data_IF_617540557897
#
_entry.id   IF_617540557897
#
_cell.length_a   1.000
_cell.length_b   1.000
_cell.length_c   1.000
_cell.angle_alpha   90.00
_cell.angle_beta   90.00
_cell.angle_gamma   90.00
#
_symmetry.space_group_name_H-M   'P 1'
#
loop_
_entity.id
_entity.type
_entity.pdbx_description
1 polymer ?
#
# COMPACT_ATOMS: atom_id res chain seq x y z
N UNK A 1 4.11 13.08 -15.03
CA UNK A 1 4.03 13.26 -14.04
C UNK A 1 2.57 14.38 -13.13
N UNK A 2 2.20 13.87 -11.84
CA UNK A 2 1.15 15.16 -11.41
C UNK A 2 1.52 15.22 -10.11
N UNK A 3 1.48 16.87 -9.78
CA UNK A 3 1.79 17.09 -8.47
C UNK A 3 0.38 17.53 -7.90
N UNK A 4 0.25 17.32 -6.52
CA UNK A 4 -1.23 17.15 -6.01
C UNK A 4 -1.49 17.80 -4.96
N UNK A 5 -2.33 18.00 -3.84
CA UNK A 5 -2.23 17.84 -2.48
C UNK A 5 -2.13 16.82 -1.90
N UNK A 6 -1.81 16.65 -0.66
CA UNK A 6 -1.72 15.00 -0.27
C UNK A 6 -3.12 14.88 0.66
N UNK A 7 -4.41 14.98 0.52
CA UNK A 7 -5.48 13.95 0.07
C UNK A 7 -6.02 13.08 -0.04
N UNK A 8 -6.96 12.46 0.63
CA UNK A 8 -8.06 11.56 0.44
C UNK A 8 -8.81 11.47 -1.29
N UNK A 9 -9.06 12.99 -1.22
CA UNK A 9 -10.35 12.51 -2.77
C UNK A 9 -8.90 12.79 -3.64
N UNK A 10 -8.02 13.73 -3.69
CA UNK A 10 -6.73 13.58 -4.43
C UNK A 10 -6.21 12.06 -5.24
N UNK A 11 -5.90 11.85 -3.61
CA UNK A 11 -5.59 10.12 -4.35
C UNK A 11 -6.26 9.23 -4.78
N UNK A 12 -7.94 8.93 -4.59
CA UNK A 12 -8.94 8.59 -4.97
C UNK A 12 -9.32 9.01 -6.31
N UNK A 13 -9.17 10.70 -6.81
CA UNK A 13 -8.92 11.14 -7.99
C UNK A 13 -8.27 10.28 -9.31
N UNK A 14 -7.25 10.56 -8.42
CA UNK A 14 -5.87 9.86 -9.86
C UNK A 14 -5.49 8.25 -9.65
N UNK A 15 -6.08 7.82 -8.20
CA UNK A 15 -6.21 6.32 -8.61
C UNK A 15 -7.70 5.57 -9.03
N UNK A 16 -8.53 6.35 -9.58
CA UNK A 16 -10.27 5.49 -9.94
C UNK A 16 -10.15 5.05 -10.68
N UNK A 17 -9.24 4.70 -11.98
CA UNK A 17 -9.33 3.91 -12.77
C UNK A 17 -8.52 2.50 -12.24
N UNK A 18 -7.43 2.70 -11.55
CA UNK A 18 -7.00 1.18 -11.05
C UNK A 18 -7.70 1.10 -10.07
N UNK A 19 -8.56 1.49 -9.85
CA UNK A 19 -9.26 1.08 -8.39
C UNK A 19 -10.72 0.23 -9.13
N UNK A 20 -10.83 0.79 -10.45
CA UNK A 20 -12.33 0.61 -11.01
C UNK A 20 -12.25 -0.88 -11.85
N UNK A 21 -10.75 -0.72 -12.24
CA UNK A 21 -10.42 -1.86 -13.60
C UNK A 21 -9.00 -2.81 -12.97
N UNK A 22 -8.54 -2.40 -12.56
CA UNK A 22 -7.14 -3.54 -12.34
C UNK A 22 -7.27 -4.89 -11.61
N UNK A 23 -7.26 -5.48 -11.73
CA UNK A 23 -7.60 -7.37 -10.94
C UNK A 23 -6.30 -7.71 -10.11
N UNK A 24 -5.14 -6.50 -10.27
CA UNK A 24 -4.21 -6.74 -9.05
C UNK A 24 -3.89 -5.33 -8.67
N UNK A 25 -3.66 -5.13 -7.31
CA UNK A 25 -3.06 -4.06 -7.24
C UNK A 25 -2.30 -4.37 -5.82
N UNK A 26 -0.81 -3.72 -6.19
CA UNK A 26 0.24 -3.59 -4.87
C UNK A 26 0.40 -1.95 -4.64
N UNK A 27 0.06 -2.19 -2.63
CA UNK A 27 0.16 -0.51 -2.23
C UNK A 27 1.72 -0.92 -1.83
N UNK A 28 2.61 -0.04 -1.64
CA UNK A 28 3.50 -0.35 -1.74
C UNK A 28 4.67 0.81 -0.83
N UNK A 29 4.61 0.94 0.73
CA UNK A 29 4.99 2.10 0.79
C UNK A 29 5.63 1.71 2.61
N UNK A 30 6.74 2.09 2.57
CA UNK A 30 8.08 1.43 3.73
C UNK A 30 7.54 1.66 5.25
N UNK A 31 6.14 2.86 5.33
CA UNK A 31 5.91 3.29 6.85
C UNK A 31 3.99 2.96 7.16
N UNK A 32 3.85 2.29 6.16
CA UNK A 32 2.52 2.49 6.06
C UNK A 32 1.95 1.50 7.13
N UNK A 33 1.34 2.46 8.08
CA UNK A 33 0.67 1.75 9.47
C UNK A 33 -0.78 2.30 10.02
N UNK A 34 -1.78 1.10 10.13
CA UNK A 34 -2.74 1.78 10.33
C UNK A 34 -3.24 2.06 11.60
N UNK A 35 -2.42 1.99 12.60
CA UNK A 35 -1.97 2.97 13.72
C UNK A 35 -2.22 4.31 13.81
N UNK A 36 -1.61 4.77 12.90
CA UNK A 36 -1.13 6.41 12.39
C UNK A 36 -2.32 7.24 11.96
N UNK A 37 -2.78 7.83 12.56
CA UNK A 37 -3.83 8.93 11.97
C UNK A 37 -3.84 9.47 10.39
N UNK A 38 -2.23 9.52 10.37
CA UNK A 38 -2.08 9.81 9.03
C UNK A 38 -2.11 8.69 7.83
N UNK A 39 -2.18 7.77 8.18
CA UNK A 39 -3.08 6.62 7.33
C UNK A 39 -4.59 6.06 7.75
N UNK A 40 -4.75 7.13 8.33
CA UNK A 40 -6.47 6.61 8.61
C UNK A 40 -7.02 6.34 7.06
N UNK A 41 -7.20 7.72 6.32
CA UNK A 41 -7.31 7.44 4.81
C UNK A 41 -7.35 6.41 3.79
N UNK A 42 -5.65 5.81 4.36
CA UNK A 42 -5.90 4.51 3.64
C UNK A 42 -6.74 3.33 3.66
N UNK A 43 -7.71 3.25 3.84
CA UNK A 43 -8.66 1.99 4.18
C UNK A 43 -9.89 2.38 3.27
N UNK A 44 -9.78 4.01 3.14
CA UNK A 44 -11.06 4.64 2.32
C UNK A 44 -10.54 3.96 0.65
N UNK A 45 -9.18 3.94 0.32
CA UNK A 45 -8.80 3.35 -0.86
C UNK A 45 -9.24 2.13 -0.68
N UNK A 46 -8.46 0.99 -0.57
CA UNK A 46 -9.03 -0.51 0.02
C UNK A 46 -11.00 -0.83 -0.21
N UNK A 47 -11.40 -0.04 0.25
CA UNK A 47 -12.81 0.29 0.40
C UNK A 47 -13.18 0.35 -1.02
N UNK A 48 -12.85 1.34 -1.58
CA UNK A 48 -13.39 2.25 -2.95
C UNK A 48 -12.89 0.92 -4.18
N UNK A 49 -12.70 -0.11 -3.79
CA UNK A 49 -12.66 -1.41 -4.63
C UNK A 49 -13.97 -2.39 -4.28
N UNK A 50 -14.50 -2.53 -3.25
CA UNK A 50 -15.85 -2.60 -3.08
C UNK A 50 -17.05 -2.76 -3.99
N UNK A 51 -17.94 -3.34 -4.40
CA UNK A 51 -19.08 -3.22 -5.07
C UNK A 51 -18.52 -3.74 -6.56
N UNK A 52 -17.49 -3.92 -6.95
CA UNK A 52 -17.17 -4.07 -8.26
C UNK A 52 -17.82 -5.88 -8.40
N UNK A 53 -18.07 -6.32 -9.57
CA UNK A 53 -18.19 -7.61 -9.97
C UNK A 53 -17.21 -9.28 -9.55
N UNK A 54 -15.68 -8.60 -9.96
CA UNK A 54 -14.92 -9.32 -9.50
C UNK A 54 -14.23 -8.44 -8.80
N UNK A 55 -13.51 -9.02 -7.33
CA UNK A 55 -12.55 -7.88 -6.36
C UNK A 55 -11.23 -8.37 -7.26
N UNK A 56 -10.04 -7.18 -6.69
CA UNK A 56 -8.56 -7.19 -7.35
C UNK A 56 -8.25 -7.96 -6.40
N UNK A 57 -6.75 -8.75 -6.99
CA UNK A 57 -6.04 -9.21 -5.24
C UNK A 57 -5.32 -7.86 -5.22
N UNK A 58 -5.28 -7.70 -3.59
CA UNK A 58 -4.77 -6.51 -3.54
C UNK A 58 -3.63 -6.83 -1.97
N UNK A 59 -2.63 -6.00 -2.29
CA UNK A 59 -1.26 -6.63 -1.61
C UNK A 59 -0.98 -5.47 -0.47
N UNK A 60 -0.53 -5.45 0.43
CA UNK A 60 0.11 -4.33 0.72
C UNK A 60 1.09 -4.46 1.50
N UNK A 61 2.59 -3.42 1.14
CA UNK A 61 4.20 -3.57 1.51
C UNK A 61 4.28 -2.21 2.46
N UNK A 62 4.94 -3.14 3.72
CA UNK A 62 6.00 -2.56 4.47
C UNK A 62 7.11 -2.91 5.17
N UNK A 63 8.05 -2.00 6.07
CA UNK A 63 9.29 -2.77 6.66
C UNK A 63 9.13 -3.13 8.04
N UNK A 64 9.61 -4.36 8.37
CA UNK A 64 9.80 -4.76 9.40
C UNK A 64 10.33 -4.17 11.05
N UNK A 65 10.51 -2.38 10.89
CA UNK A 65 10.78 -1.57 11.72
C UNK A 65 9.92 -0.05 11.58
N UNK A 66 10.10 0.83 12.76
CA UNK A 66 9.53 1.81 12.74
C UNK A 66 10.58 2.96 12.91
N UNK A 67 10.99 4.01 12.56
CA UNK A 67 11.64 5.22 12.73
C UNK A 67 12.70 4.62 11.73
N UNK A 68 13.44 4.08 12.43
CA UNK A 68 14.93 3.92 11.78
C UNK A 68 14.91 2.38 11.97
N UNK A 69 16.00 1.39 11.07
CA UNK A 69 16.56 0.65 10.48
C UNK A 69 17.30 -0.07 11.80
N UNK A 70 17.87 0.34 13.41
CA UNK A 70 18.04 -0.08 14.27
C UNK A 70 17.28 -0.65 14.92
N UNK A 71 15.48 -0.53 14.46
CA UNK A 71 14.33 -1.07 15.61
C UNK A 71 13.78 -2.15 15.00
N UNK A 72 14.64 -2.63 14.05
CA UNK A 72 13.88 -4.15 13.54
C UNK A 72 13.56 -5.16 14.52
N UNK A 73 12.48 -6.15 13.98
CA UNK A 73 12.04 -6.98 14.17
C UNK A 73 11.62 -7.24 16.10
N UNK A 74 10.81 -5.23 16.13
CA UNK A 74 10.43 -5.37 17.66
C UNK A 74 9.00 -6.04 17.62
N UNK A 75 8.15 -6.30 16.48
CA UNK A 75 7.14 -7.23 16.66
C UNK A 75 6.73 -8.30 16.35
N UNK A 76 6.57 -8.99 16.88
CA UNK A 76 6.27 -10.54 16.29
C UNK A 76 5.24 -11.11 15.11
N UNK A 77 5.10 -11.97 15.07
CA UNK A 77 4.03 -12.42 13.96
C UNK A 77 2.52 -11.61 14.34
N UNK A 78 2.27 -12.26 15.57
CA UNK A 78 1.06 -11.75 16.52
C UNK A 78 1.05 -10.42 16.10
N UNK A 79 1.95 -9.59 16.76
CA UNK A 79 2.20 -7.95 17.18
C UNK A 79 1.54 -7.16 15.59
N UNK A 80 2.27 -8.15 14.36
CA UNK A 80 1.96 -7.24 13.15
C UNK A 80 0.53 -7.62 12.44
N UNK A 81 0.41 -8.58 13.04
CA UNK A 81 -1.02 -9.18 12.55
C UNK A 81 -2.36 -7.91 13.48
N UNK A 82 -1.88 -7.60 14.97
CA UNK A 82 -2.40 -6.90 15.90
C UNK A 82 -2.72 -5.21 15.45
N UNK A 83 -1.80 -5.29 14.88
CA UNK A 83 -1.25 -3.48 14.00
C UNK A 83 -2.46 -3.69 13.35
N UNK A 84 -2.79 -4.52 12.08
CA UNK A 84 -3.71 -4.68 10.95
C UNK A 84 -5.34 -4.76 11.28
N UNK A 85 -5.46 -4.97 12.32
CA UNK A 85 -6.73 -5.71 13.10
C UNK A 85 -8.27 -4.53 12.76
N UNK A 86 -7.52 -3.36 12.79
CA UNK A 86 -8.50 -2.31 12.48
C UNK A 86 -9.22 -2.12 11.12
N UNK A 87 -8.19 -2.64 10.42
CA UNK A 87 -8.85 -2.78 9.19
C UNK A 87 -10.00 -4.33 8.69
N UNK A 88 -9.96 -5.53 9.65
CA UNK A 88 -10.49 -6.93 9.21
C UNK A 88 -12.16 -6.92 9.36
N UNK A 89 -12.38 -5.70 10.26
CA UNK A 89 -14.03 -5.34 10.16
C UNK A 89 -14.59 -4.54 9.26
N UNK A 90 -14.12 -3.60 8.55
CA UNK A 90 -14.83 -2.63 7.57
C UNK A 90 -14.47 -3.56 5.91
N UNK A 91 -13.31 -4.49 5.88
CA UNK A 91 -12.93 -5.13 4.64
C UNK A 91 -13.84 -6.40 4.53
N UNK A 92 -13.74 -7.09 5.61
CA UNK A 92 -15.22 -8.28 5.48
C UNK A 92 -16.41 -7.43 5.41
N UNK A 93 -16.75 -6.55 5.75
CA UNK A 93 -18.31 -6.28 5.50
C UNK A 93 -18.05 -5.58 4.26
N UNK A 94 -17.08 -5.05 3.56
CA UNK A 94 -17.05 -4.83 2.18
C UNK A 94 -16.48 -6.33 1.10
N UNK A 95 -16.69 -7.25 1.66
CA UNK A 95 -16.24 -8.84 1.39
C UNK A 95 -14.80 -8.62 0.29
N UNK A 96 -14.14 -7.61 0.99
CA UNK A 96 -12.36 -7.45 0.42
C UNK A 96 -11.57 -7.86 1.36
N UNK A 97 -10.63 -9.13 0.88
CA UNK A 97 -9.51 -9.17 1.68
C UNK A 97 -8.02 -8.46 1.29
N UNK A 98 -7.06 -8.32 1.84
CA UNK A 98 -5.91 -7.88 1.62
C UNK A 98 -4.79 -8.73 1.95
N UNK A 99 -3.90 -9.28 1.21
CA UNK A 99 -2.52 -9.45 1.60
C UNK A 99 -1.18 -8.90 2.37
N UNK A 100 -1.09 -8.97 3.46
CA UNK A 100 0.05 -7.73 3.87
C UNK A 100 1.38 -8.64 4.46
N UNK A 101 2.27 -8.04 3.39
CA UNK A 101 4.05 -8.29 3.71
C UNK A 101 4.75 -7.56 4.56
N UNK A 102 5.52 -7.91 4.98
CA UNK A 102 6.67 -7.03 6.18
C UNK A 102 7.81 -7.49 5.51
N UNK A 103 8.76 -6.56 4.87
CA UNK A 103 9.86 -7.01 3.93
C UNK A 103 10.81 -6.11 5.50
N UNK A 104 12.47 -6.94 5.17
CA UNK A 104 13.55 -6.66 5.76
C UNK A 104 14.18 -5.08 5.85
N UNK A 105 14.01 -4.56 4.91
CA UNK A 105 14.44 -3.07 4.52
C UNK A 105 13.44 -2.67 2.93
N UNK A 106 12.93 -1.54 2.76
CA UNK A 106 13.12 -0.87 1.42
C UNK A 106 12.84 0.65 1.61
N UNK A 107 12.82 1.27 0.42
CA UNK A 107 12.51 2.78 0.57
C UNK A 107 11.36 3.27 -0.21
N UNK A 108 11.21 2.74 -1.24
CA UNK A 108 10.36 3.10 -2.75
C UNK A 108 9.30 3.18 -2.15
N UNK A 109 8.25 3.88 -2.63
CA UNK A 109 6.74 3.93 -2.61
C UNK A 109 6.30 4.09 -4.19
N UNK A 110 5.38 2.65 -3.90
CA UNK A 110 4.48 2.64 -5.04
C UNK A 110 2.76 2.23 -5.05
N UNK A 111 2.43 2.27 -6.23
CA UNK A 111 1.48 1.80 -6.55
C UNK A 111 1.72 0.71 -7.64
N UNK A 112 1.31 -0.60 -7.57
CA UNK A 112 1.74 -1.30 -9.20
C UNK A 112 0.57 -2.44 -9.21
N UNK A 113 0.07 -1.88 -10.46
CA UNK A 113 -1.17 -3.04 -11.02
C UNK A 113 -1.18 -3.34 -12.34
N UNK A 114 -1.82 -4.51 -12.60
CA UNK A 114 -1.68 -5.28 -13.97
C UNK A 114 -2.29 -3.58 -15.09
N UNK A 115 -2.40 -3.11 -14.52
CA UNK A 115 -2.98 -2.06 -15.31
C UNK A 115 -1.77 -0.39 -15.99
N UNK A 116 -1.05 -0.61 -14.73
CA UNK A 116 0.26 0.86 -14.78
C UNK A 116 0.45 0.65 -13.02
N UNK A 117 1.90 1.20 -13.76
CA UNK A 117 3.07 1.37 -12.27
C UNK A 117 3.29 2.69 -12.03
N UNK A 118 2.84 3.57 -10.35
CA UNK A 118 3.45 4.93 -10.25
C UNK A 118 4.13 4.66 -9.34
N UNK A 119 5.16 5.46 -9.83
CA UNK A 119 6.07 5.74 -8.04
C UNK A 119 5.54 7.09 -7.53
N UNK A 120 5.76 6.84 -6.15
CA UNK A 120 4.90 8.05 -5.22
C UNK A 120 6.14 8.58 -4.70
N UNK A 121 5.68 10.14 -4.25
CA UNK A 121 7.21 11.13 -4.02
C UNK A 121 6.93 11.34 -2.42
N UNK A 122 5.86 10.51 -1.86
CA UNK A 122 5.61 10.36 -0.77
C UNK A 122 4.40 8.96 -0.43
N UNK A 123 4.28 8.83 0.61
CA UNK A 123 3.32 7.30 1.02
C UNK A 123 1.61 7.54 0.73
N UNK A 124 1.16 6.66 1.27
CA UNK A 124 -0.25 6.76 1.44
C UNK A 124 -0.63 7.67 2.55
N UNK A 125 0.06 8.32 3.18
CA UNK A 125 -0.32 9.32 3.89
C UNK A 125 -0.99 10.53 3.90
N UNK A 126 -1.87 10.93 4.69
CA UNK A 126 -2.68 12.02 4.21
C UNK A 126 -2.26 13.46 4.99
N UNK A 127 -3.37 14.28 5.08
CA UNK A 127 -2.61 15.77 5.57
C UNK A 127 -3.48 16.95 5.70
N UNK A 128 -3.91 17.36 6.56
CA UNK A 128 -5.33 18.80 6.54
C UNK A 128 -4.41 19.84 6.17
N UNK A 129 -2.70 19.68 6.30
CA UNK A 129 -2.16 20.89 5.46
C UNK A 129 -2.40 21.29 4.00
N UNK A 130 -2.56 22.34 3.18
CA UNK A 130 -3.33 22.35 2.34
C UNK A 130 -2.14 22.95 1.12
N UNK A 131 -1.22 23.50 2.07
CA UNK A 131 0.61 23.51 1.44
C UNK A 131 1.19 22.23 0.97
N UNK A 132 0.66 21.13 2.01
CA UNK A 132 1.36 20.09 1.58
C UNK A 132 1.28 19.39 0.31
N UNK A 133 2.28 19.13 -0.72
CA UNK A 133 1.78 18.20 -1.89
C UNK A 133 2.48 17.09 -1.89
N UNK A 134 2.56 16.18 -2.74
CA UNK A 134 3.39 15.28 -3.19
C UNK A 134 3.08 14.97 -4.65
N UNK A 135 4.12 14.31 -5.50
CA UNK A 135 4.48 14.29 -6.93
C UNK A 135 4.41 13.02 -7.25
N UNK A 136 3.16 12.30 -7.97
CA UNK A 136 3.01 11.28 -8.55
C UNK A 136 3.33 11.21 -10.03
N UNK A 137 4.52 9.63 -10.04
CA UNK A 137 5.03 9.55 -11.43
C UNK A 137 4.96 8.15 -12.64
N UNK A 138 4.09 8.40 -13.70
CA UNK A 138 3.76 6.85 -13.96
C UNK A 138 4.95 6.08 -14.59
N UNK A 139 5.11 5.29 -14.39
CA UNK A 139 6.47 4.32 -14.50
C UNK A 139 6.53 3.74 -16.18
N UNK A 140 7.41 3.62 -16.67
CA UNK A 140 7.39 2.20 -17.85
C UNK A 140 7.14 1.29 -17.57
N UNK A 141 6.57 0.27 -18.30
CA UNK A 141 6.15 -0.97 -18.43
C UNK A 141 7.31 -1.94 -18.02
N UNK A 142 8.17 -1.76 -18.21
CA UNK A 142 9.32 -2.49 -17.78
C UNK A 142 9.82 -2.26 -16.57
N UNK A 143 9.65 -0.91 -16.31
CA UNK A 143 10.19 -0.12 -14.38
C UNK A 143 9.00 -0.94 -13.81
N UNK A 144 7.92 -1.77 -13.82
CA UNK A 144 6.48 -1.27 -13.40
C UNK A 144 6.74 -2.85 -13.53
N UNK A 145 6.84 -3.72 -14.04
CA UNK A 145 7.19 -4.98 -14.40
C UNK A 145 8.64 -5.28 -13.05
N UNK A 146 9.60 -4.94 -13.21
CA UNK A 146 10.91 -5.27 -12.10
C UNK A 146 10.33 -4.91 -10.78
N UNK A 147 9.33 -3.96 -10.89
CA UNK A 147 8.95 -3.33 -9.38
C UNK A 147 8.31 -4.77 -8.69
N UNK A 148 7.54 -4.96 -9.71
CA UNK A 148 6.31 -6.07 -9.22
C UNK A 148 7.36 -7.43 -8.73
N UNK A 149 8.33 -8.21 -9.79
CA UNK A 149 9.20 -8.94 -9.41
C UNK A 149 10.08 -8.85 -8.19
N UNK A 150 10.25 -7.57 -7.85
CA UNK A 150 11.08 -7.50 -6.51
C UNK A 150 10.24 -7.57 -5.33
N UNK A 151 8.96 -7.45 -5.66
CA UNK A 151 8.20 -7.46 -4.16
C UNK A 151 7.67 -8.89 -4.14
N UNK A 152 8.61 -9.66 -5.34
CA UNK A 152 7.80 -11.25 -5.09
C UNK A 152 8.89 -12.00 -3.93
N UNK A 153 8.52 -12.80 -3.04
CA UNK A 153 9.28 -13.43 -2.15
C UNK A 153 10.22 -13.83 -3.07
N UNK A 154 9.73 -14.61 -3.89
CA UNK A 154 10.75 -15.91 -5.01
C UNK A 154 11.81 -15.18 -5.83
N UNK A 155 11.97 -13.81 -5.85
CA UNK A 155 13.06 -13.07 -6.76
C UNK A 155 14.34 -13.15 -5.09
N UNK A 156 13.97 -12.85 -4.16
CA UNK A 156 14.96 -12.93 -3.13
C UNK A 156 15.90 -11.63 -2.93
N UNK A 157 14.97 -10.14 -3.74
CA UNK A 157 15.66 -9.07 -3.81
C UNK A 157 15.83 -8.50 -2.05
N UNK A 158 14.26 -9.12 -1.47
CA UNK A 158 14.23 -8.53 -0.28
C UNK A 158 14.01 -9.92 0.73
N UNK A 159 13.98 -9.97 2.13
CA UNK A 159 13.94 -10.54 2.57
C UNK A 159 12.58 -10.34 3.77
N UNK A 160 11.60 -11.18 3.01
CA UNK A 160 10.27 -11.31 3.96
C UNK A 160 10.22 -11.74 4.87
N UNK A 161 9.81 -10.90 5.98
CA UNK A 161 9.47 -11.18 7.31
C UNK A 161 8.36 -11.85 7.74
N UNK A 162 7.56 -11.12 7.48
CA UNK A 162 5.78 -11.57 7.79
C UNK A 162 5.13 -11.78 6.24
N UNK A 163 3.84 -12.70 6.62
CA UNK A 163 2.77 -12.19 5.53
C UNK A 163 1.81 -13.04 6.16
N UNK A 164 0.64 -12.45 6.13
CA UNK A 164 -0.47 -12.57 6.07
C UNK A 164 -1.70 -12.00 5.74
N UNK A 165 -3.15 -12.81 5.87
CA UNK A 165 -4.28 -12.09 5.20
C UNK A 165 -5.14 -11.28 5.82
N UNK A 166 -5.54 -10.16 6.11
CA UNK A 166 -6.25 -9.63 6.47
C UNK A 166 -8.15 -9.36 5.49
N UNK A 167 -8.85 -9.99 5.93
CA UNK A 167 -9.44 -10.92 6.99
C UNK A 167 -9.14 -12.13 6.80
#
# INVERSE_FOLDING_TARGET
SVRMPRTLAEYTRHLQPVLDCANSIMFIDAHLDPTQGRYRDFLSLLLATAGRATRPLIEAHRVCYFDTRDKRDQLDDAGWRAMFASWAGPLQAAGIAVEAFVWDDFHDRHVISDLIGIQMGNGFDTTADPASVTTWTRLGRAERDDIQREFDPASGRHALKHRFRIP
#
